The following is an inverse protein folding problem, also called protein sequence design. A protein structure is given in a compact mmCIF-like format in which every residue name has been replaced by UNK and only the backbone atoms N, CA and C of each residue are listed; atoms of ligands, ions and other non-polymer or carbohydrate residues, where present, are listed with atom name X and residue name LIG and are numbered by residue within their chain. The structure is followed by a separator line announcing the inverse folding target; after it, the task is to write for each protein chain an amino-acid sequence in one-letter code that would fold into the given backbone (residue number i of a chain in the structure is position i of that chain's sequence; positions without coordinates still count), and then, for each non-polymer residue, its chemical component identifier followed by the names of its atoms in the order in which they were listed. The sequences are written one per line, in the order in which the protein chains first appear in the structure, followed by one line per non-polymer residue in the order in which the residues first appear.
data_IF_464517785054
#
_entry.id   IF_464517785054
#
_cell.length_a   1.000
_cell.length_b   1.000
_cell.length_c   1.000
_cell.angle_alpha   90.00
_cell.angle_beta   90.00
_cell.angle_gamma   90.00
#
_symmetry.space_group_name_H-M   'P 1'
#
loop_
_entity.id
_entity.type
_entity.pdbx_description
1 polymer ?
#
# COMPACT_ATOMS: atom_id res chain seq x y z
N UNK A 1 18.33 11.06 -12.38
CA UNK A 1 18.72 10.27 -11.93
C UNK A 1 17.65 9.36 -11.13
N UNK A 2 17.27 8.46 -11.71
CA UNK A 2 16.17 8.47 -12.80
C UNK A 2 15.52 7.11 -12.29
N UNK A 3 14.03 7.14 -12.38
CA UNK A 3 12.61 6.46 -12.12
C UNK A 3 12.75 5.19 -12.23
N UNK A 4 13.86 4.49 -12.71
CA UNK A 4 14.14 3.27 -12.46
C UNK A 4 14.47 2.42 -11.76
N UNK A 5 15.06 3.76 -10.56
CA UNK A 5 15.75 2.77 -9.29
C UNK A 5 14.16 3.28 -8.01
N UNK A 6 13.58 3.63 -8.54
CA UNK A 6 12.44 3.60 -7.55
C UNK A 6 11.08 2.39 -8.21
N UNK A 7 10.96 2.18 -9.38
CA UNK A 7 10.11 1.61 -9.53
C UNK A 7 10.65 -0.17 -9.35
N UNK A 8 11.96 -0.35 -9.64
CA UNK A 8 13.04 -1.61 -9.39
C UNK A 8 12.75 -1.59 -7.65
N UNK A 9 12.81 -0.65 -6.32
CA UNK A 9 13.11 -0.73 -5.31
C UNK A 9 11.77 -1.14 -4.95
N UNK A 10 10.16 -0.57 -5.47
CA UNK A 10 8.96 -0.86 -5.23
C UNK A 10 8.25 -2.55 -5.85
N UNK A 11 9.15 -2.81 -7.06
CA UNK A 11 8.98 -3.99 -7.80
C UNK A 11 9.24 -5.36 -7.07
N UNK A 12 10.97 -5.06 -6.05
CA UNK A 12 10.82 -5.78 -5.21
C UNK A 12 10.56 -6.06 -3.72
N UNK A 13 9.87 -5.08 -3.25
CA UNK A 13 9.12 -4.84 -2.17
C UNK A 13 7.30 -5.31 -2.24
N UNK A 14 7.34 -5.46 -3.38
CA UNK A 14 5.50 -5.28 -4.11
C UNK A 14 6.03 -6.99 -3.89
N UNK A 15 6.88 -7.72 -4.60
CA UNK A 15 6.89 -9.32 -4.52
C UNK A 15 6.99 -10.16 -3.09
N UNK A 16 8.07 -8.86 -2.20
CA UNK A 16 7.65 -9.46 -1.00
C UNK A 16 6.21 -8.97 0.29
N UNK A 17 5.70 -8.17 -0.74
CA UNK A 17 4.16 -8.01 0.09
C UNK A 17 3.21 -8.97 -0.81
N UNK A 18 3.50 -9.54 -1.91
CA UNK A 18 2.52 -10.87 -2.78
C UNK A 18 2.80 -12.18 -2.07
N UNK A 19 3.79 -12.73 -1.29
CA UNK A 19 4.59 -13.60 -0.92
C UNK A 19 3.91 -13.67 0.49
N UNK A 20 3.53 -12.54 0.89
CA UNK A 20 2.97 -12.69 2.54
C UNK A 20 1.40 -12.41 2.65
N UNK A 21 0.68 -13.52 2.95
CA UNK A 21 -0.73 -13.50 2.93
C UNK A 21 -1.19 -12.58 3.83
N UNK A 22 -2.44 -11.81 2.99
CA UNK A 22 -3.08 -10.76 3.91
C UNK A 22 -3.44 -11.67 5.49
N UNK A 23 -3.02 -10.50 6.23
CA UNK A 23 -2.97 -11.27 7.86
C UNK A 23 -4.74 -11.38 8.53
N UNK A 24 -5.13 -12.86 8.53
CA UNK A 24 -6.17 -12.93 8.93
C UNK A 24 -7.04 -12.40 9.85
N UNK A 25 -6.54 -11.89 10.75
CA UNK A 25 -7.21 -11.39 12.00
C UNK A 25 -7.74 -10.12 11.36
N UNK A 26 -7.33 -9.43 10.52
CA UNK A 26 -7.45 -8.12 9.79
C UNK A 26 -9.16 -8.36 9.16
N UNK A 27 -9.45 -9.52 8.30
CA UNK A 27 -10.46 -9.69 7.67
C UNK A 27 -12.09 -9.66 8.55
N UNK A 28 -12.69 -8.30 7.75
CA UNK A 28 -14.01 -7.35 7.88
C UNK A 28 -13.74 -6.91 9.29
N UNK A 29 -12.36 -6.43 9.69
CA UNK A 29 -12.19 -5.25 10.95
C UNK A 29 -11.95 -4.27 9.97
N UNK A 30 -12.64 -3.34 11.10
CA UNK A 30 -12.23 -1.95 10.76
C UNK A 30 -11.71 -0.92 12.20
N UNK A 31 -10.76 -0.40 11.82
CA UNK A 31 -9.87 0.29 13.03
C UNK A 31 -10.00 1.83 12.44
N UNK A 32 -10.46 2.21 14.07
CA UNK A 32 -10.56 4.17 13.01
C UNK A 32 -11.88 4.42 12.25
N UNK A 33 -12.93 3.33 12.38
CA UNK A 33 -13.63 3.39 11.20
C UNK A 33 -13.52 3.18 9.66
N UNK A 34 -11.93 2.47 9.41
CA UNK A 34 -11.42 2.28 7.89
C UNK A 34 -11.16 0.89 7.54
N UNK A 35 -12.47 -0.12 6.96
CA UNK A 35 -11.99 -1.44 6.76
C UNK A 35 -10.62 -1.65 5.76
N UNK A 36 -10.20 -2.31 6.82
CA UNK A 36 -8.64 -3.11 6.46
C UNK A 36 -8.73 -3.46 5.14
N UNK A 37 -9.67 -4.20 4.90
CA UNK A 37 -9.71 -5.20 3.76
C UNK A 37 -9.64 -4.41 1.96
N UNK A 38 -10.50 -3.22 2.69
CA UNK A 38 -10.64 -2.29 1.45
C UNK A 38 -9.46 -1.39 1.59
N UNK A 39 -8.93 -0.77 2.53
CA UNK A 39 -7.88 -0.35 2.71
C UNK A 39 -6.48 -0.58 1.68
N UNK A 40 -6.20 -2.29 2.17
CA UNK A 40 -4.78 -3.05 1.55
C UNK A 40 -5.96 -3.08 -0.41
N UNK A 41 -6.69 -3.45 -0.21
CA UNK A 41 -7.07 -3.75 -1.67
C UNK A 41 -7.04 -2.41 -2.75
N UNK A 42 -7.15 -0.93 -2.35
CA UNK A 42 -7.22 0.10 -2.66
C UNK A 42 -5.33 0.49 -3.16
N UNK A 43 -4.70 0.52 -2.27
CA UNK A 43 -3.11 0.62 -2.34
C UNK A 43 -3.06 -0.71 -3.34
N UNK A 44 -3.05 -1.93 -2.99
CA UNK A 44 -2.68 -2.64 -4.09
C UNK A 44 -2.63 -2.61 -5.10
N UNK A 45 -4.38 -2.32 -5.27
CA UNK A 45 -4.46 -1.47 -7.02
C UNK A 45 -3.85 -0.60 -6.78
N UNK A 46 -3.89 0.42 -6.42
CA UNK A 46 -2.83 1.30 -6.96
C UNK A 46 -1.04 1.11 -7.49
N UNK A 47 -0.73 0.29 -6.65
CA UNK A 47 0.39 -0.20 -6.59
C UNK A 47 0.81 -0.83 -7.87
N UNK A 48 -0.15 -2.15 -7.82
CA UNK A 48 -0.01 -3.01 -9.50
C UNK A 48 -0.61 -2.43 -10.51
N UNK A 49 -1.37 -1.23 -10.63
CA UNK A 49 -1.36 -0.44 -11.57
C UNK A 49 -0.42 0.71 -11.91
N UNK A 50 0.68 0.65 -11.41
CA UNK A 50 1.70 2.04 -11.78
C UNK A 50 2.79 0.99 -11.88
N UNK A 51 2.73 -0.32 -11.70
CA UNK A 51 3.98 -1.36 -12.17
C UNK A 51 3.98 -1.75 -13.10
N UNK A 52 2.43 -1.41 -13.63
CA UNK A 52 1.99 -2.69 -14.92
C UNK A 52 1.57 -1.53 -16.15
N UNK A 53 2.09 -0.06 -15.67
CA UNK A 53 1.43 1.08 -16.46
C UNK A 53 2.90 1.63 -16.86
N UNK A 54 4.52 1.08 -16.89
CA UNK A 54 5.41 2.28 -16.66
C UNK A 54 5.69 3.33 -15.92
N UNK A 55 4.71 3.01 -14.50
CA UNK A 55 5.02 3.93 -13.56
C UNK A 55 3.80 5.04 -14.04
N UNK A 56 3.14 4.86 -14.85
CA UNK A 56 1.69 5.68 -15.18
C UNK A 56 0.60 5.50 -14.11
N UNK A 57 0.10 6.63 -12.92
CA UNK A 57 -1.08 5.87 -12.50
C UNK A 57 -2.04 7.41 -12.90
N UNK A 58 -3.56 6.97 -12.71
CA UNK A 58 -4.16 8.12 -13.30
C UNK A 58 -4.59 8.93 -12.05
N UNK A 59 -5.13 10.23 -12.51
CA UNK A 59 -5.80 11.31 -11.39
C UNK A 59 -6.65 11.12 -10.16
N UNK A 60 -7.65 9.88 -10.89
CA UNK A 60 -8.94 9.68 -9.60
C UNK A 60 -7.58 8.59 -8.56
N UNK A 61 -6.84 7.86 -9.47
CA UNK A 61 -6.50 6.53 -8.52
C UNK A 61 -5.13 7.37 -7.26
N UNK A 62 -4.52 8.48 -8.19
CA UNK A 62 -3.99 9.54 -7.44
C UNK A 62 -4.49 9.58 -6.12
N UNK A 63 -5.94 10.55 -6.57
CA UNK A 63 -6.46 10.97 -5.14
C UNK A 63 -6.56 9.78 -4.13
N UNK A 64 -7.12 8.79 -4.64
CA UNK A 64 -7.59 7.57 -3.30
C UNK A 64 -6.28 7.18 -2.76
N UNK A 65 -4.89 6.94 -3.98
CA UNK A 65 -3.69 6.36 -2.88
C UNK A 65 -3.08 7.55 -1.83
N UNK A 66 -3.80 8.85 -2.12
CA UNK A 66 -2.96 9.79 -1.40
C UNK A 66 -4.15 9.77 0.23
N UNK A 67 -5.26 9.31 0.04
CA UNK A 67 -5.99 9.32 1.30
C UNK A 67 -6.33 8.34 1.69
N UNK A 68 -5.53 6.66 1.04
CA UNK A 68 -5.39 5.96 1.78
C UNK A 68 -4.55 5.78 2.39
N UNK A 69 -3.20 6.62 2.49
CA UNK A 69 -2.00 6.38 2.75
C UNK A 69 -2.15 7.47 4.06
N UNK A 70 -2.90 8.52 4.28
CA UNK A 70 -3.36 9.53 5.97
C UNK A 70 -4.09 8.34 6.78
N UNK A 71 -5.09 6.79 5.64
CA UNK A 71 -5.88 6.32 6.57
C UNK A 71 -4.60 5.01 6.93
N UNK A 72 -3.72 4.67 6.46
CA UNK A 72 -2.77 3.72 7.00
C UNK A 72 -2.02 4.46 7.91
N UNK A 73 -1.59 5.68 7.64
CA UNK A 73 -0.69 6.67 9.09
C UNK A 73 -1.78 6.37 10.49
N UNK A 74 -3.05 6.48 10.41
CA UNK A 74 -4.11 6.39 11.47
C UNK A 74 -4.38 4.81 11.75
N UNK A 75 -4.47 3.76 11.20
CA UNK A 75 -4.32 2.18 11.56
C UNK A 75 -2.98 2.06 12.14
N UNK A 76 -2.23 2.67 11.51
CA UNK A 76 -1.02 1.69 12.36
C UNK A 76 -0.39 1.78 13.62
N UNK A 77 -0.74 2.97 13.84
CA UNK A 77 -0.72 2.72 15.98
C UNK A 77 -2.11 1.90 16.54
N UNK A 78 -2.89 1.39 16.31
CA UNK A 78 -3.92 0.60 16.53
C UNK A 78 -3.59 -0.87 16.21
N UNK A 79 -2.64 -1.06 14.86
CA UNK A 79 -2.31 -2.41 15.60
C UNK A 79 -1.65 -3.20 16.37
N UNK A 80 -1.62 -4.01 16.78
CA UNK A 80 -0.84 -4.40 18.20
C UNK A 80 0.16 -5.91 17.98
N UNK A 81 -0.25 -6.50 16.68
CA UNK A 81 0.21 -7.97 15.98
C UNK A 81 1.44 -7.48 15.14
N UNK A 82 2.67 -8.05 15.17
CA UNK A 82 3.66 -7.40 14.96
C UNK A 82 3.86 -8.07 13.20
N UNK A 83 3.32 -9.34 13.66
CA UNK A 83 3.04 -9.47 11.73
C UNK A 83 1.74 -8.51 10.55
N UNK A 84 0.73 -7.92 11.58
CA UNK A 84 -0.12 -6.71 11.28
C UNK A 84 0.56 -6.05 11.30
N UNK A 85 1.84 -5.30 11.76
CA UNK A 85 2.39 -4.15 11.51
C UNK A 85 3.40 -3.97 10.82
N UNK A 86 3.68 -5.36 10.17
CA UNK A 86 5.10 -5.28 9.39
C UNK A 86 4.78 -5.82 8.12
N UNK A 87 3.31 -6.15 7.87
CA UNK A 87 2.57 -6.11 6.53
C UNK A 87 1.91 -4.87 6.27
N UNK A 88 1.38 -3.89 7.22
CA UNK A 88 0.89 -2.74 6.37
C UNK A 88 2.04 -1.65 6.48
N UNK A 89 2.98 -2.00 7.23
CA UNK A 89 3.48 -0.79 6.97
C UNK A 89 4.85 -1.49 5.48
N UNK A 90 5.25 -2.22 4.99
CA UNK A 90 5.31 -2.92 3.73
C UNK A 90 4.29 -2.33 2.63
N UNK A 91 3.13 -2.38 2.58
CA UNK A 91 1.96 -1.65 1.95
C UNK A 91 2.03 0.09 2.34
N UNK A 92 2.34 0.76 3.36
CA UNK A 92 2.22 1.87 3.57
C UNK A 92 3.79 2.27 2.89
N UNK A 93 5.17 1.91 2.94
CA UNK A 93 6.42 1.96 2.20
C UNK A 93 5.90 2.21 0.20
N UNK A 94 5.28 1.02 -0.10
CA UNK A 94 4.92 0.87 -1.71
C UNK A 94 4.07 2.04 -1.53
N UNK A 95 3.10 2.34 -1.28
CA UNK A 95 2.46 3.32 -1.52
C UNK A 95 2.74 4.91 -1.44
N UNK A 96 4.08 5.16 -0.17
CA UNK A 96 5.26 6.34 -0.37
C UNK A 96 6.11 6.45 -1.68
N UNK A 97 6.32 4.58 -2.22
CA UNK A 97 7.15 5.10 -3.69
C UNK A 97 6.22 5.51 -4.48
N UNK A 98 5.16 4.72 -4.74
CA UNK A 98 4.32 5.13 -5.73
C UNK A 98 4.15 6.68 -6.03
N UNK A 99 3.41 7.30 -5.12
CA UNK A 99 2.96 8.93 -5.16
C UNK A 99 4.34 9.56 -4.81
N UNK A 100 5.65 9.22 -4.98
CA UNK A 100 6.58 10.55 -4.95
C UNK A 100 7.22 9.84 -6.62
N UNK A 101 6.93 8.90 -7.16
CA UNK A 101 6.90 8.50 -8.18
C UNK A 101 5.79 9.71 -9.65
N UNK A 102 4.70 10.04 -9.05
CA UNK A 102 3.54 10.26 -9.92
C UNK A 102 2.79 11.92 -9.44
#
# INVERSE_FOLDING_TARGET
MSRTTGAEAAARLWQEHLDAPFPAGLRGVELAGIDMVLLDADIAGCVSTWLNNDGFLEGERHGILRDRIEESERVLPLLKETGHLRYHQRLLQLAHIVKAEV
#
